data_IF_149069978627
#
_entry.id   IF_149069978627
#
_cell.length_a   1.000
_cell.length_b   1.000
_cell.length_c   1.000
_cell.angle_alpha   90.00
_cell.angle_beta   90.00
_cell.angle_gamma   90.00
#
_symmetry.space_group_name_H-M   'P 1'
#
loop_
_entity.id
_entity.type
_entity.pdbx_description
1 polymer ?
#
# COMPACT_ATOMS: atom_id res chain seq x y z
N UNK A 1 -46.22 11.72 25.34
CA UNK A 1 -45.50 10.76 23.84
C UNK A 1 -44.20 11.04 23.35
N UNK A 2 -43.55 10.94 23.78
CA UNK A 2 -42.07 11.29 23.47
C UNK A 2 -41.75 10.43 22.03
N UNK A 3 -41.57 11.17 21.43
CA UNK A 3 -41.13 10.53 20.07
C UNK A 3 -39.84 10.59 19.65
N UNK A 4 -38.88 9.45 19.94
CA UNK A 4 -37.38 9.22 20.11
C UNK A 4 -37.43 9.13 18.29
N UNK A 5 -36.46 10.21 17.90
CA UNK A 5 -35.71 9.87 16.70
C UNK A 5 -35.13 10.07 16.85
N UNK A 6 -33.91 8.30 16.55
CA UNK A 6 -32.88 7.90 16.94
C UNK A 6 -32.44 8.48 15.26
N UNK A 7 -31.47 8.94 14.81
CA UNK A 7 -30.60 9.52 13.82
C UNK A 7 -29.77 8.62 13.71
N UNK A 8 -29.49 7.95 12.77
CA UNK A 8 -28.61 6.76 12.38
C UNK A 8 -27.96 8.06 11.99
N UNK A 9 -26.94 8.82 12.28
CA UNK A 9 -25.70 9.34 11.50
C UNK A 9 -24.67 8.28 11.01
N UNK A 10 -24.79 7.75 10.53
CA UNK A 10 -23.20 6.34 9.76
C UNK A 10 -22.13 7.66 9.69
N UNK A 11 -21.48 8.04 10.17
CA UNK A 11 -20.53 8.62 10.21
C UNK A 11 -19.44 7.46 9.42
N UNK A 12 -19.09 8.54 8.18
CA UNK A 12 -18.18 7.92 6.90
C UNK A 12 -16.87 7.65 7.36
N UNK A 13 -16.46 6.92 7.94
CA UNK A 13 -15.08 6.58 9.32
C UNK A 13 -14.09 6.15 7.75
N UNK A 14 -13.12 7.15 7.11
CA UNK A 14 -12.18 7.06 6.10
C UNK A 14 -11.25 5.76 6.05
N UNK A 15 -11.18 5.51 7.20
CA UNK A 15 -10.57 4.31 7.29
C UNK A 15 -11.36 2.88 6.49
N UNK A 16 -12.53 3.21 6.40
CA UNK A 16 -13.06 2.21 5.14
C UNK A 16 -12.87 2.42 4.01
N UNK A 17 -12.24 3.14 3.34
CA UNK A 17 -11.67 3.63 1.97
C UNK A 17 -11.30 2.36 1.51
N UNK A 18 -11.62 1.14 0.48
CA UNK A 18 -10.67 0.52 -0.29
C UNK A 18 -9.39 0.76 -0.62
N UNK A 19 -8.10 0.17 -0.53
CA UNK A 19 -7.19 0.79 -1.00
C UNK A 19 -7.24 0.77 -2.79
N UNK A 20 -7.21 1.72 -3.73
CA UNK A 20 -7.39 1.98 -4.96
C UNK A 20 -5.83 1.42 -5.56
N UNK A 21 -5.78 0.02 -5.89
CA UNK A 21 -4.92 -0.67 -6.65
C UNK A 21 -4.13 -0.28 -7.86
N UNK A 22 -5.12 0.65 -8.90
CA UNK A 22 -4.62 1.31 -9.59
C UNK A 22 -3.48 2.32 -9.41
N UNK A 23 -3.54 3.46 -8.59
CA UNK A 23 -3.36 4.40 -7.94
C UNK A 23 -2.09 3.95 -7.33
N UNK A 24 -1.71 3.04 -6.37
CA UNK A 24 -1.05 2.21 -6.27
C UNK A 24 0.10 1.54 -6.82
N UNK A 25 -0.24 0.96 -8.25
CA UNK A 25 0.36 0.30 -9.31
C UNK A 25 1.22 2.15 -9.72
N UNK A 26 1.21 2.69 -10.00
CA UNK A 26 1.59 4.13 -10.18
C UNK A 26 2.77 4.50 -9.57
N UNK A 27 2.64 4.82 -8.50
CA UNK A 27 3.17 5.18 -7.08
C UNK A 27 4.57 4.32 -7.15
N UNK A 28 4.34 3.08 -7.25
CA UNK A 28 4.96 1.96 -7.07
C UNK A 28 6.59 1.57 -8.44
N UNK A 29 5.48 2.30 -9.54
CA UNK A 29 6.63 2.39 -10.55
C UNK A 29 7.45 3.74 -11.05
N UNK A 30 6.99 4.63 -10.56
CA UNK A 30 7.82 5.92 -10.30
C UNK A 30 8.87 5.94 -9.23
N UNK A 31 8.64 5.58 -7.93
CA UNK A 31 9.52 5.25 -7.08
C UNK A 31 10.06 4.17 -6.09
N UNK A 32 9.44 3.11 -7.08
CA UNK A 32 10.05 1.66 -6.38
C UNK A 32 10.50 0.66 -7.20
N UNK A 33 10.14 0.68 -8.44
CA UNK A 33 10.57 0.11 -9.62
C UNK A 33 12.04 0.01 -9.96
N UNK A 34 12.41 1.14 -9.47
CA UNK A 34 13.60 1.22 -10.27
C UNK A 34 14.81 0.74 -9.01
N UNK A 35 14.60 0.51 -7.84
CA UNK A 35 15.78 -0.65 -6.92
C UNK A 35 15.14 -1.76 -7.15
N UNK A 36 13.81 -2.43 -7.34
CA UNK A 36 13.25 -3.38 -6.81
C UNK A 36 12.45 -3.80 -7.92
N UNK A 37 12.43 -3.54 -9.17
CA UNK A 37 12.09 -4.13 -10.52
C UNK A 37 10.80 -4.39 -10.74
N UNK A 38 10.42 -4.81 -11.62
CA UNK A 38 8.72 -4.20 -12.15
C UNK A 38 7.86 -5.24 -11.60
N UNK A 39 8.71 -6.66 -10.98
CA UNK A 39 8.07 -7.64 -10.07
C UNK A 39 8.58 -7.88 -8.43
N UNK A 40 8.97 -6.51 -7.90
CA UNK A 40 9.12 -5.94 -6.87
C UNK A 40 10.44 -6.59 -6.25
N UNK A 41 10.85 -7.78 -7.12
CA UNK A 41 11.58 -8.70 -5.95
C UNK A 41 13.14 -8.35 -5.93
N UNK A 42 13.20 -6.99 -5.76
CA UNK A 42 14.73 -6.21 -5.52
C UNK A 42 15.83 -6.49 -6.54
N UNK A 43 15.19 -6.57 -8.04
CA UNK A 43 16.18 -6.82 -9.54
C UNK A 43 15.40 -5.87 -10.31
N UNK A 44 15.46 -4.50 -9.75
CA UNK A 44 15.78 -2.89 -10.27
C UNK A 44 16.82 -2.97 -11.31
N UNK A 45 16.44 -1.99 -12.00
CA UNK A 45 18.02 -1.08 -13.14
C UNK A 45 18.92 -1.43 -12.34
N UNK A 46 18.82 -0.51 -10.90
CA UNK A 46 19.91 0.25 -10.57
C UNK A 46 20.46 -0.82 -9.21
N UNK A 47 19.89 -2.03 -9.41
CA UNK A 47 19.88 -2.37 -8.18
C UNK A 47 21.71 -3.46 -7.88
N UNK A 48 22.00 -3.91 -9.22
CA UNK A 48 23.61 -3.59 -9.11
C UNK A 48 24.67 -2.61 -8.87
N UNK A 49 24.01 -1.49 -9.14
CA UNK A 49 24.86 0.02 -8.55
C UNK A 49 24.78 0.23 -7.15
N UNK A 50 24.00 -0.55 -6.57
CA UNK A 50 24.03 -0.40 -5.00
C UNK A 50 24.72 -0.96 -4.28
N UNK A 51 25.71 -0.61 -3.16
CA UNK A 51 26.04 -1.69 -1.83
C UNK A 51 25.86 -2.48 -1.01
N UNK A 52 23.98 -2.34 -1.50
CA UNK A 52 23.40 -3.27 -0.25
C UNK A 52 21.88 -3.80 -1.64
N UNK A 53 21.60 -5.46 -1.21
CA UNK A 53 20.56 -5.52 -2.17
C UNK A 53 19.50 -5.20 -1.66
N UNK A 54 18.91 -4.33 -2.66
CA UNK A 54 17.30 -3.71 -2.38
C UNK A 54 16.02 -5.22 -1.81
N UNK A 55 15.21 -5.15 -0.88
CA UNK A 55 15.05 -6.33 -0.76
C UNK A 55 13.52 -6.68 -1.14
N UNK A 56 13.10 -7.83 -1.45
CA UNK A 56 12.10 -8.19 -1.68
C UNK A 56 10.67 -7.40 -1.26
N UNK A 57 10.06 -6.98 -1.66
CA UNK A 57 8.80 -5.90 -1.80
C UNK A 57 7.49 -6.72 -1.49
N UNK A 58 7.33 -7.92 -2.01
CA UNK A 58 6.09 -8.91 -2.47
C UNK A 58 5.91 -9.92 -0.49
N UNK A 59 7.51 -9.11 0.26
CA UNK A 59 6.51 -10.12 1.58
C UNK A 59 6.57 -8.74 2.60
N UNK A 60 6.31 -7.67 1.88
CA UNK A 60 6.49 -6.31 2.55
C UNK A 60 5.45 -6.75 3.84
N UNK A 61 4.05 -7.18 3.02
CA UNK A 61 2.92 -7.21 3.65
C UNK A 61 2.97 -8.34 4.79
N UNK A 62 3.08 -9.36 4.49
CA UNK A 62 3.45 -10.28 5.40
C UNK A 62 4.76 -10.11 6.79
N UNK A 63 5.56 -9.65 6.40
CA UNK A 63 6.27 -8.63 7.06
C UNK A 63 5.96 -8.25 8.51
N UNK A 64 5.22 -7.09 7.84
CA UNK A 64 4.49 -5.44 8.54
C UNK A 64 3.25 -6.63 9.30
N UNK A 65 2.58 -7.43 9.15
CA UNK A 65 1.00 -8.12 9.80
C UNK A 65 -0.07 -7.51 8.88
N UNK A 66 0.27 -7.18 7.30
CA UNK A 66 -1.07 -6.41 7.11
C UNK A 66 -1.00 -4.99 7.12
N UNK A 67 0.07 -4.87 8.43
CA UNK A 67 -0.22 -2.94 8.43
C UNK A 67 0.82 -2.21 7.73
N UNK A 68 -0.36 -1.45 7.13
CA UNK A 68 0.52 0.01 5.74
C UNK A 68 -0.25 1.02 6.55
#
# INVERSE_FOLDING_TARGET
MKRIVIALALAANPAMAEPDARAGQGVFFTNCAGCHGPDARGAGPVAKLLSVSPPDLTLLASENGGIF
#
